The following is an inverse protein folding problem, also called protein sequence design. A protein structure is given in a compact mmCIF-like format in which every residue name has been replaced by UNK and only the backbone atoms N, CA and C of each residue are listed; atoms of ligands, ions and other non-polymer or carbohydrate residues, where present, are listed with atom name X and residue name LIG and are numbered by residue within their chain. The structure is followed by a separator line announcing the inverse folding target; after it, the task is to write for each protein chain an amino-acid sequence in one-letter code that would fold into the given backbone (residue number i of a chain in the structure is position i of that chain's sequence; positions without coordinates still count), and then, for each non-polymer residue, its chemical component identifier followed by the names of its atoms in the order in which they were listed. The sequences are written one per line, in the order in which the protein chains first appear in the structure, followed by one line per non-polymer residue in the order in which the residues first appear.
data_IF_911588540056
#
_entry.id   IF_911588540056
#
_cell.length_a   1.000
_cell.length_b   1.000
_cell.length_c   1.000
_cell.angle_alpha   90.00
_cell.angle_beta   90.00
_cell.angle_gamma   90.00
#
_symmetry.space_group_name_H-M   'P 1'
#
loop_
_entity.id
_entity.type
_entity.pdbx_description
1 polymer ?
#
# COMPACT_ATOMS: atom_id res chain seq x y z
N UNK A 1 -24.22 11.03 63.73
CA UNK A 1 -23.06 10.44 62.86
C UNK A 1 -23.58 9.01 62.31
N UNK A 2 -24.03 9.20 60.68
CA UNK A 2 -24.42 7.97 59.66
C UNK A 2 -23.13 8.37 58.96
N UNK A 3 -22.23 6.69 58.96
CA UNK A 3 -21.09 6.74 57.77
C UNK A 3 -21.94 5.85 56.26
N UNK A 4 -22.00 6.78 55.49
CA UNK A 4 -22.01 6.03 54.03
C UNK A 4 -20.90 5.31 53.55
N UNK A 5 -20.79 4.40 53.74
CA UNK A 5 -19.60 3.69 52.72
C UNK A 5 -20.34 3.41 51.39
N UNK A 6 -19.29 4.30 50.42
CA UNK A 6 -19.31 3.95 49.12
C UNK A 6 -18.68 2.81 49.06
N UNK A 7 -19.46 1.71 48.12
CA UNK A 7 -18.68 0.85 47.84
C UNK A 7 -17.82 1.26 46.41
N UNK A 8 -17.14 1.24 46.19
CA UNK A 8 -16.36 1.33 45.26
C UNK A 8 -16.47 0.40 44.47
N UNK A 9 -17.30 0.05 43.01
CA UNK A 9 -17.02 -1.01 42.17
C UNK A 9 -15.39 -1.15 41.37
N UNK A 10 -14.82 -2.09 41.40
CA UNK A 10 -13.92 -2.28 40.70
C UNK A 10 -14.00 -2.10 39.14
N UNK A 11 -13.48 -0.83 38.71
CA UNK A 11 -13.71 -1.20 36.96
C UNK A 11 -12.61 -2.06 36.79
N UNK A 12 -13.59 -3.33 35.99
CA UNK A 12 -12.79 -4.27 35.33
C UNK A 12 -12.25 -3.19 34.28
N UNK A 13 -10.92 -3.62 33.91
CA UNK A 13 -10.19 -2.92 32.35
C UNK A 13 -11.17 -3.97 31.34
N UNK A 14 -11.86 -3.37 30.33
CA UNK A 14 -12.55 -3.92 29.04
C UNK A 14 -11.50 -4.29 28.75
N UNK A 15 -11.57 -6.15 28.36
CA UNK A 15 -10.92 -6.74 27.65
C UNK A 15 -10.63 -6.47 26.09
N UNK A 16 -9.41 -6.08 25.86
CA UNK A 16 -9.49 -6.10 24.43
C UNK A 16 -9.78 -7.10 23.32
N UNK A 17 -10.78 -6.61 22.12
CA UNK A 17 -11.38 -7.51 21.62
C UNK A 17 -10.25 -7.90 20.52
N UNK A 18 -9.81 -9.23 20.38
CA UNK A 18 -9.13 -10.18 19.95
C UNK A 18 -9.38 -10.24 18.12
N UNK A 19 -8.22 -9.82 17.76
CA UNK A 19 -9.03 -9.96 15.81
C UNK A 19 -7.79 -10.33 15.00
N UNK A 20 -8.22 -11.62 14.12
CA UNK A 20 -7.41 -12.64 13.12
C UNK A 20 -7.26 -11.82 12.05
N UNK A 21 -6.60 -11.41 11.84
CA UNK A 21 -5.85 -11.38 10.32
C UNK A 21 -5.37 -12.57 9.24
N UNK A 22 -5.48 -13.09 8.50
CA UNK A 22 -5.33 -13.99 7.46
C UNK A 22 -4.74 -13.52 6.57
N UNK A 23 -3.79 -13.59 6.31
CA UNK A 23 -2.57 -13.06 4.57
C UNK A 23 -2.35 -14.10 4.00
N UNK A 24 -1.57 -13.25 2.60
CA UNK A 24 -0.56 -14.19 2.14
C UNK A 24 0.68 -13.37 1.72
N UNK A 25 1.87 -13.44 1.41
CA UNK A 25 3.12 -13.57 1.37
C UNK A 25 3.42 -12.21 0.76
N UNK A 26 2.41 -11.46 -0.38
CA UNK A 26 2.38 -10.43 -1.31
C UNK A 26 1.94 -9.46 0.09
N UNK A 27 1.50 -9.44 1.32
CA UNK A 27 0.75 -8.58 1.67
C UNK A 27 2.09 -8.03 2.64
N UNK A 28 2.51 -7.14 2.70
CA UNK A 28 3.62 -6.34 3.61
C UNK A 28 3.45 -6.70 4.58
N UNK A 29 4.81 -7.11 5.65
CA UNK A 29 4.32 -7.19 7.06
C UNK A 29 4.37 -6.12 8.00
N UNK A 30 4.87 -4.96 7.64
CA UNK A 30 4.80 -3.44 8.13
C UNK A 30 3.39 -2.94 8.04
N UNK A 31 2.73 -3.57 6.92
CA UNK A 31 1.16 -2.96 6.95
C UNK A 31 0.86 -3.46 8.63
N UNK A 32 0.68 -4.84 8.80
CA UNK A 32 0.06 -5.41 10.19
C UNK A 32 0.45 -4.36 11.21
N UNK A 33 1.74 -3.96 11.60
CA UNK A 33 2.27 -3.59 12.18
C UNK A 33 1.58 -2.09 12.90
N UNK A 34 1.41 -1.49 11.79
CA UNK A 34 0.84 0.41 11.12
C UNK A 34 -0.68 -0.28 12.04
N UNK A 35 -1.45 -1.50 11.39
CA UNK A 35 -2.87 -1.85 11.47
C UNK A 35 -3.07 -2.29 13.16
N UNK A 36 -2.14 -2.56 13.64
CA UNK A 36 -2.05 -2.56 15.13
C UNK A 36 -1.97 -1.53 15.91
N UNK A 37 -1.27 -0.71 15.50
CA UNK A 37 -0.78 0.59 16.22
C UNK A 37 -2.52 1.73 16.07
N UNK A 38 -2.89 1.57 14.93
CA UNK A 38 -4.47 1.82 14.36
C UNK A 38 -5.46 1.46 15.68
N UNK A 39 -5.39 0.03 15.28
CA UNK A 39 -6.35 -0.57 16.14
C UNK A 39 -6.14 -0.35 17.66
N UNK A 40 -5.12 -0.14 19.02
CA UNK A 40 -4.76 -0.37 19.69
C UNK A 40 -5.71 0.96 20.06
N UNK A 41 -5.88 1.90 19.93
CA UNK A 41 -6.76 2.65 21.04
C UNK A 41 -8.48 2.90 20.92
N UNK A 42 -8.67 1.56 19.68
CA UNK A 42 -9.86 1.17 19.75
C UNK A 42 -10.50 0.29 20.82
N UNK A 43 -9.16 -0.29 21.40
CA UNK A 43 -9.31 -1.55 22.18
C UNK A 43 -8.89 -3.09 21.74
N UNK A 44 -8.61 -2.99 20.57
CA UNK A 44 -8.85 -3.97 19.53
C UNK A 44 -7.13 -4.95 19.27
N UNK A 45 -7.32 -5.96 19.54
CA UNK A 45 -5.48 -6.07 19.27
C UNK A 45 -5.03 -7.29 18.43
N UNK A 46 -4.85 -6.70 17.48
CA UNK A 46 -4.26 -7.48 16.44
C UNK A 46 -3.34 -8.40 15.92
N UNK A 47 -3.87 -9.66 15.72
CA UNK A 47 -2.97 -11.37 15.32
C UNK A 47 -3.09 -10.84 13.70
N UNK A 48 -1.87 -11.43 13.38
CA UNK A 48 -1.82 -11.76 11.49
C UNK A 48 -1.20 -13.23 11.57
N UNK A 49 -1.70 -14.03 10.74
CA UNK A 49 -1.16 -15.22 10.30
C UNK A 49 -0.71 -15.24 9.04
N UNK A 50 0.09 -15.41 8.34
CA UNK A 50 0.80 -15.49 6.90
C UNK A 50 0.17 -16.88 6.48
N UNK A 51 -0.76 -17.17 5.12
CA UNK A 51 -1.40 -18.54 4.83
C UNK A 51 0.03 -19.76 4.76
N UNK A 52 1.13 -19.46 3.78
CA UNK A 52 2.34 -20.01 3.52
C UNK A 52 3.09 -20.70 5.24
N UNK A 53 2.69 -19.69 6.30
CA UNK A 53 3.47 -20.08 7.54
C UNK A 53 2.38 -21.21 8.38
N UNK A 54 1.08 -21.06 8.08
CA UNK A 54 0.52 -22.12 9.04
C UNK A 54 0.93 -23.63 8.38
N UNK A 55 0.37 -24.16 9.43
CA UNK A 55 0.54 -25.92 9.14
C UNK A 55 -0.54 -26.35 8.43
N UNK A 56 -0.36 -26.96 7.45
CA UNK A 56 -0.70 -27.98 6.14
C UNK A 56 -2.11 -28.52 7.39
N UNK A 57 -2.12 -28.83 8.18
CA UNK A 57 -3.26 -29.58 8.72
C UNK A 57 -3.71 -28.65 9.73
N UNK A 58 -3.58 -27.59 9.41
CA UNK A 58 -4.35 -26.46 10.20
C UNK A 58 -6.08 -26.63 10.45
N UNK A 59 -6.66 -26.82 11.90
CA UNK A 59 -7.86 -27.34 11.42
C UNK A 59 -9.10 -26.02 12.16
N UNK A 60 -10.15 -26.16 12.74
CA UNK A 60 -11.27 -25.58 13.06
C UNK A 60 -10.78 -24.51 14.56
N UNK A 61 -9.50 -24.85 15.11
CA UNK A 61 -8.80 -24.44 16.14
C UNK A 61 -7.94 -23.33 15.97
N UNK A 62 -8.19 -22.70 14.79
CA UNK A 62 -7.06 -21.71 14.34
C UNK A 62 -8.01 -20.23 14.84
N UNK A 63 -9.70 -20.40 14.87
CA UNK A 63 -10.11 -19.36 14.85
C UNK A 63 -10.80 -19.20 16.31
N UNK A 64 -10.40 -19.99 16.98
CA UNK A 64 -10.72 -19.87 18.74
C UNK A 64 -10.78 -19.33 19.35
N UNK A 65 -11.12 -17.83 19.59
CA UNK A 65 -10.61 -16.56 21.00
C UNK A 65 -10.67 -15.78 19.87
N UNK A 66 -11.20 -15.50 18.77
CA UNK A 66 -10.97 -14.33 18.00
C UNK A 66 -12.34 -14.40 18.00
N UNK A 67 -12.44 -12.45 18.35
CA UNK A 67 -14.16 -11.71 18.15
C UNK A 67 -13.95 -11.64 16.21
N UNK A 68 -13.35 -11.40 15.63
CA UNK A 68 -13.53 -11.37 14.36
C UNK A 68 -12.18 -11.85 14.01
N UNK A 69 -12.38 -12.19 12.08
CA UNK A 69 -11.66 -12.72 11.43
C UNK A 69 -11.50 -12.14 10.21
N UNK A 70 -10.41 -11.83 9.50
CA UNK A 70 -10.22 -10.94 8.44
C UNK A 70 -9.65 -11.44 7.44
N UNK A 71 -9.51 -11.68 6.03
CA UNK A 71 -9.09 -12.39 5.21
C UNK A 71 -8.30 -11.30 4.09
N UNK A 72 -6.93 -11.17 3.92
CA UNK A 72 -6.51 -10.13 3.04
C UNK A 72 -5.63 -10.90 1.93
N UNK A 73 -6.61 -11.54 0.92
CA UNK A 73 -6.01 -11.94 -0.02
C UNK A 73 -6.63 -11.53 -1.61
N UNK A 74 -5.96 -11.53 -2.57
CA UNK A 74 -6.77 -11.84 -3.78
C UNK A 74 -6.89 -12.96 -4.25
N UNK A 75 -6.19 -14.04 -3.48
CA UNK A 75 -5.85 -15.43 -4.22
C UNK A 75 -6.90 -16.59 -3.14
N UNK A 76 -8.54 -15.92 -3.02
CA UNK A 76 -9.30 -16.20 -2.17
C UNK A 76 -9.15 -17.71 -2.44
N UNK A 77 -9.49 -18.49 -3.12
CA UNK A 77 -9.86 -20.02 -3.38
C UNK A 77 -8.35 -20.51 -3.50
N UNK A 78 -7.05 -19.95 -3.30
CA UNK A 78 -6.00 -20.83 -2.44
C UNK A 78 -5.88 -20.70 -1.06
N UNK A 79 -6.44 -19.57 -0.57
CA UNK A 79 -6.65 -19.16 0.61
C UNK A 79 -7.95 -20.59 1.03
N UNK A 80 -9.16 -21.04 0.59
CA UNK A 80 -10.44 -21.50 0.88
C UNK A 80 -9.77 -23.11 0.83
N UNK A 81 -9.29 -23.32 -0.28
CA UNK A 81 -8.47 -24.90 -0.56
C UNK A 81 -7.25 -24.79 0.68
N UNK A 82 -6.61 -24.29 0.87
CA UNK A 82 -5.74 -24.36 1.92
C UNK A 82 -6.15 -24.47 3.70
N UNK A 83 -7.15 -23.37 3.84
CA UNK A 83 -8.01 -23.55 4.89
C UNK A 83 -9.80 -24.36 4.93
N UNK A 84 -9.80 -25.51 3.92
CA UNK A 84 -10.87 -26.23 3.92
C UNK A 84 -10.88 -26.99 5.38
N UNK A 85 -10.48 -27.32 6.03
CA UNK A 85 -10.16 -27.80 7.25
C UNK A 85 -10.36 -26.77 8.67
N UNK A 86 -10.25 -26.16 8.31
CA UNK A 86 -10.59 -24.52 9.34
C UNK A 86 -11.37 -23.96 9.42
N UNK A 87 -11.99 -23.68 8.11
CA UNK A 87 -13.29 -23.00 7.60
C UNK A 87 -14.54 -23.53 8.13
N UNK A 88 -14.62 -24.48 8.58
CA UNK A 88 -15.98 -24.67 8.82
C UNK A 88 -15.97 -24.62 10.50
N UNK A 89 -15.28 -24.07 11.24
CA UNK A 89 -15.00 -23.60 12.44
C UNK A 89 -14.97 -22.07 12.72
N UNK A 90 -15.44 -21.11 11.64
CA UNK A 90 -15.37 -19.65 11.49
C UNK A 90 -16.72 -19.49 11.99
N UNK A 91 -17.20 -19.39 12.54
CA UNK A 91 -18.25 -18.40 13.65
C UNK A 91 -18.31 -17.12 13.79
N UNK A 92 -17.06 -16.73 14.05
CA UNK A 92 -17.20 -14.87 14.29
C UNK A 92 -17.34 -14.41 13.13
N UNK A 93 -17.86 -13.16 13.12
CA UNK A 93 -17.67 -12.12 12.18
C UNK A 93 -16.68 -12.21 11.64
N UNK A 94 -16.61 -11.98 10.18
CA UNK A 94 -15.78 -12.28 9.30
C UNK A 94 -15.98 -11.65 7.63
N UNK A 95 -15.20 -11.50 7.20
CA UNK A 95 -14.78 -10.77 5.88
C UNK A 95 -13.50 -11.19 5.06
N UNK A 96 -14.08 -11.40 3.79
CA UNK A 96 -12.84 -11.46 2.65
C UNK A 96 -12.73 -10.23 2.18
N UNK A 97 -11.39 -8.95 2.43
CA UNK A 97 -11.29 -7.61 2.31
C UNK A 97 -10.76 -7.66 0.52
N UNK A 98 -10.58 -8.48 -0.11
CA UNK A 98 -10.71 -8.27 -1.41
C UNK A 98 -12.34 -8.16 -2.38
N UNK A 99 -12.05 -6.07 -2.49
CA UNK A 99 -13.52 -5.54 -3.28
C UNK A 99 -14.06 -6.13 -4.58
N UNK A 100 -12.89 -6.84 -4.95
CA UNK A 100 -13.25 -7.50 -6.51
C UNK A 100 -14.41 -8.43 -5.98
N UNK A 101 -13.96 -9.18 -5.23
CA UNK A 101 -14.66 -10.85 -4.99
C UNK A 101 -14.92 -10.42 -3.13
N UNK A 102 -16.03 -9.61 -2.96
CA UNK A 102 -15.95 -9.42 -1.39
C UNK A 102 -17.14 -10.53 -0.95
N UNK A 103 -16.93 -11.13 0.60
CA UNK A 103 -17.81 -12.24 0.79
C UNK A 103 -17.60 -11.73 2.37
N UNK A 104 -18.31 -12.31 3.25
CA UNK A 104 -18.59 -11.82 4.88
C UNK A 104 -19.49 -13.18 5.54
N UNK A 105 -19.37 -13.03 6.39
CA UNK A 105 -20.07 -14.42 7.56
C UNK A 105 -20.25 -13.94 8.81
N UNK A 106 -20.56 -15.02 9.81
CA UNK A 106 -20.41 -15.16 11.59
C UNK A 106 -21.44 -13.79 11.69
N UNK A 107 -22.50 -12.99 11.32
CA UNK A 107 -23.67 -13.05 11.79
C UNK A 107 -23.13 -11.28 11.44
N UNK A 108 -21.83 -11.02 10.45
CA UNK A 108 -21.86 -9.70 10.21
C UNK A 108 -22.84 -8.90 9.31
N UNK A 109 -23.51 -7.71 9.78
CA UNK A 109 -24.29 -7.25 8.84
C UNK A 109 -24.08 -6.59 7.67
N UNK A 110 -24.62 -6.80 6.64
CA UNK A 110 -23.87 -6.33 5.31
C UNK A 110 -23.44 -5.02 5.11
N UNK A 111 -24.44 -3.85 5.74
CA UNK A 111 -23.81 -2.47 5.84
C UNK A 111 -22.69 -2.75 6.47
N UNK A 112 -22.09 -2.98 7.43
CA UNK A 112 -21.14 -2.78 8.08
C UNK A 112 -19.93 -3.76 7.53
N UNK A 113 -20.52 -4.68 6.79
CA UNK A 113 -19.15 -5.44 6.04
C UNK A 113 -18.99 -4.81 4.83
N UNK A 114 -19.54 -4.08 4.23
CA UNK A 114 -19.48 -3.38 2.84
C UNK A 114 -18.54 -1.90 3.26
N UNK A 115 -18.73 -1.61 4.79
CA UNK A 115 -17.93 -0.24 5.34
C UNK A 115 -16.60 -0.74 5.27
N UNK A 116 -16.70 -1.86 6.61
CA UNK A 116 -15.19 -2.61 6.63
C UNK A 116 -14.27 -2.47 5.25
N UNK A 117 -15.02 -3.70 4.30
CA UNK A 117 -14.56 -3.59 2.87
C UNK A 117 -13.42 -2.56 2.21
N UNK A 118 -15.13 -1.40 2.47
CA UNK A 118 -13.95 -0.38 1.36
C UNK A 118 -13.27 0.50 2.29
N UNK A 119 -13.01 0.37 3.42
CA UNK A 119 -12.11 1.04 4.59
C UNK A 119 -10.60 0.24 4.05
N UNK A 120 -11.23 -0.91 3.85
CA UNK A 120 -9.30 -1.85 3.59
C UNK A 120 -8.87 -1.74 2.40
N UNK A 121 -9.92 -1.46 1.56
CA UNK A 121 -9.48 -1.88 -0.01
C UNK A 121 -8.89 -1.03 -0.66
N UNK A 122 -9.28 0.30 0.51
CA UNK A 122 -8.65 1.60 -0.06
C UNK A 122 -7.44 2.12 0.74
N UNK A 123 -7.42 1.56 1.99
CA UNK A 123 -6.41 1.67 2.94
C UNK A 123 -5.99 3.22 3.46
N UNK A 124 -5.11 3.31 3.73
CA UNK A 124 -4.38 4.55 4.61
C UNK A 124 -5.46 4.89 5.85
N UNK A 125 -4.52 5.84 6.09
CA UNK A 125 -4.77 5.96 7.62
C UNK A 125 -6.18 6.05 8.38
N UNK A 126 -6.85 7.45 7.42
CA UNK A 126 -8.08 7.71 7.81
C UNK A 126 -8.98 6.16 7.65
N UNK A 127 -8.53 5.24 6.66
CA UNK A 127 -9.58 4.49 6.28
C UNK A 127 -9.49 3.56 7.22
N UNK A 128 -8.23 3.18 7.79
CA UNK A 128 -8.24 2.33 8.88
C UNK A 128 -8.28 2.72 10.17
N UNK A 129 -8.20 4.07 10.50
CA UNK A 129 -8.76 4.51 11.95
C UNK A 129 -10.75 4.33 11.73
N UNK A 130 -11.43 4.51 10.53
CA UNK A 130 -12.94 3.94 10.53
C UNK A 130 -12.86 2.76 9.92
N UNK A 131 -12.16 1.78 9.91
CA UNK A 131 -12.42 0.58 10.19
C UNK A 131 -12.47 -0.34 11.01
N UNK A 132 -11.24 0.33 12.33
CA UNK A 132 -11.08 -0.09 13.72
C UNK A 132 -12.54 0.65 14.38
N UNK A 133 -12.75 1.67 14.34
CA UNK A 133 -13.96 2.59 14.80
C UNK A 133 -14.77 1.73 14.70
N UNK A 134 -15.14 1.39 13.52
CA UNK A 134 -16.26 0.71 12.49
C UNK A 134 -16.60 -0.61 13.48
N UNK A 135 -15.93 -1.31 13.66
CA UNK A 135 -15.58 -3.00 13.90
C UNK A 135 -15.42 -2.83 15.74
N UNK A 136 -15.09 -1.98 16.38
CA UNK A 136 -15.29 -1.85 18.02
C UNK A 136 -16.63 -1.21 18.31
N UNK A 137 -17.01 -0.32 17.27
CA UNK A 137 -18.32 -0.25 17.57
C UNK A 137 -19.22 -1.68 17.29
N UNK A 138 -18.90 -1.81 15.92
CA UNK A 138 -20.08 -3.52 15.56
C UNK A 138 -19.71 -4.64 16.98
N UNK A 139 -18.36 -4.52 17.10
CA UNK A 139 -18.44 -5.64 18.47
C UNK A 139 -18.72 -5.91 20.04
N UNK A 140 -18.76 -4.34 20.05
CA UNK A 140 -20.09 -3.58 21.36
C UNK A 140 -21.09 -3.65 21.16
N UNK A 141 -21.48 -4.20 19.81
CA UNK A 141 -22.67 -3.94 19.73
C UNK A 141 -23.92 -2.64 19.49
N UNK A 142 -22.91 -1.75 19.37
CA UNK A 142 -23.20 -0.11 18.92
C UNK A 142 -23.64 0.46 18.17
N UNK A 143 -24.32 1.34 18.00
CA UNK A 143 -23.95 2.08 16.12
C UNK A 143 -22.73 2.79 16.26
N UNK A 144 -22.25 3.11 15.34
CA UNK A 144 -21.09 4.14 14.86
C UNK A 144 -21.35 5.23 14.48
N UNK A 145 -22.23 6.17 15.16
CA UNK A 145 -22.48 7.90 14.63
C UNK A 145 -20.98 8.81 14.59
N UNK A 146 -20.69 9.21 13.11
CA UNK A 146 -19.26 10.30 13.35
C UNK A 146 -18.42 9.84 13.04
N UNK A 147 -18.11 8.19 12.70
CA UNK A 147 -17.03 7.71 12.09
C UNK A 147 -17.54 8.03 10.58
N UNK A 148 -16.39 9.27 9.37
CA UNK A 148 -15.97 9.63 8.91
C UNK A 148 -16.52 8.41 7.66
N UNK A 149 -16.85 8.82 6.40
CA UNK A 149 -17.37 7.78 5.36
C UNK A 149 -15.77 7.32 5.01
N UNK A 150 -15.73 6.50 4.17
CA UNK A 150 -14.10 5.28 3.49
C UNK A 150 -14.14 6.36 2.36
N UNK A 151 -12.76 7.12 2.63
CA UNK A 151 -11.99 7.17 1.04
C UNK A 151 -12.21 6.38 0.26
N UNK A 152 -12.34 6.58 -0.92
CA UNK A 152 -11.92 6.11 -2.02
C UNK A 152 -11.07 6.66 -2.97
N UNK A 153 -9.60 5.86 -3.41
CA UNK A 153 -8.82 6.26 -3.75
C UNK A 153 -9.22 6.01 -5.59
N UNK A 154 -9.14 7.06 -6.29
CA UNK A 154 -9.06 7.14 -7.81
C UNK A 154 -8.84 6.14 -8.31
N UNK A 155 -8.56 5.37 -9.00
CA UNK A 155 -7.96 4.54 -9.79
C UNK A 155 -6.68 5.02 -10.50
N UNK A 156 -6.83 6.44 -10.95
CA UNK A 156 -5.58 7.13 -11.57
C UNK A 156 -5.27 8.38 -10.42
N UNK A 157 -4.32 8.68 -10.27
CA UNK A 157 -3.83 10.15 -9.56
C UNK A 157 -2.49 10.14 -9.43
N UNK A 158 -2.10 11.86 -9.21
CA UNK A 158 -0.78 12.00 -8.44
C UNK A 158 -1.01 11.66 -7.40
N UNK A 159 0.08 11.18 -6.52
CA UNK A 159 0.12 11.00 -5.01
C UNK A 159 0.87 12.14 -4.71
N UNK A 160 1.10 12.65 -3.62
CA UNK A 160 1.94 13.75 -2.59
C UNK A 160 1.66 13.79 -1.61
N UNK A 161 2.95 13.37 -0.49
CA UNK A 161 2.83 13.47 1.11
C UNK A 161 2.07 14.64 1.45
N UNK A 162 2.62 15.96 1.04
CA UNK A 162 1.89 17.27 1.46
C UNK A 162 0.30 17.64 0.32
N UNK A 163 -0.07 16.70 -0.23
CA UNK A 163 -1.59 16.96 -1.14
C UNK A 163 -2.50 17.32 -0.17
N UNK A 164 -3.40 17.68 -0.21
CA UNK A 164 -4.80 17.61 0.72
C UNK A 164 -5.74 16.13 0.43
N UNK A 165 -5.97 15.20 1.12
CA UNK A 165 -5.94 14.11 0.87
C UNK A 165 -5.17 12.98 0.43
N UNK A 166 -4.00 13.44 0.22
CA UNK A 166 -2.49 12.70 -0.44
C UNK A 166 -2.71 12.29 -1.93
N UNK A 167 -3.83 12.76 -2.68
CA UNK A 167 -4.33 12.38 -4.05
C UNK A 167 -4.88 13.69 -4.43
N UNK A 168 -4.44 13.49 -5.78
CA UNK A 168 -5.03 14.77 -7.10
C UNK A 168 -5.15 14.21 -8.05
N UNK A 169 -6.54 14.21 -8.65
CA UNK A 169 -6.81 13.40 -9.85
C UNK A 169 -6.28 13.80 -11.33
N UNK A 170 -6.38 15.34 -11.16
CA UNK A 170 -5.13 15.81 -12.64
C UNK A 170 -4.06 16.29 -12.44
N UNK A 171 -2.97 15.42 -13.12
CA UNK A 171 -1.61 15.87 -13.52
C UNK A 171 -0.92 17.18 -13.56
N UNK A 172 -1.98 17.88 -14.47
CA UNK A 172 -1.75 18.90 -15.06
C UNK A 172 -2.40 20.14 -14.02
N UNK A 173 -3.30 19.89 -13.37
CA UNK A 173 -3.58 20.93 -11.80
C UNK A 173 -2.67 20.73 -11.20
N UNK A 174 -2.27 19.67 -11.08
CA UNK A 174 -0.81 19.10 -9.63
C UNK A 174 -0.01 20.32 -10.62
N UNK A 175 0.67 20.01 -11.36
CA UNK A 175 1.97 21.15 -12.02
C UNK A 175 1.56 22.47 -11.35
N UNK A 176 0.59 22.85 -12.14
CA UNK A 176 0.21 24.28 -11.58
C UNK A 176 0.14 25.00 -10.39
N UNK A 177 -0.49 23.63 -9.98
CA UNK A 177 0.05 24.07 -8.18
C UNK A 177 0.85 24.47 -7.48
N UNK A 178 2.10 23.36 -8.32
CA UNK A 178 3.56 23.48 -8.09
C UNK A 178 3.98 24.80 -8.88
N UNK A 179 3.44 25.87 -9.76
CA UNK A 179 3.84 26.56 -10.33
C UNK A 179 4.77 26.52 -11.61
N UNK A 180 4.37 25.47 -12.24
CA UNK A 180 4.56 24.86 -13.41
C UNK A 180 3.86 24.74 -14.66
N UNK A 181 3.75 25.48 -15.44
CA UNK A 181 2.98 26.11 -16.94
C UNK A 181 3.50 24.58 -17.59
N UNK A 182 3.00 23.01 -17.85
CA UNK A 182 3.77 22.32 -18.92
C UNK A 182 3.96 22.84 -19.65
N UNK A 183 3.08 23.90 -20.45
CA UNK A 183 3.17 24.40 -22.04
C UNK A 183 4.59 25.28 -22.21
N UNK A 184 4.94 25.68 -21.07
CA UNK A 184 5.75 26.92 -21.05
C UNK A 184 8.04 25.78 -21.29
N UNK A 185 8.48 26.94 -22.12
CA UNK A 185 9.65 26.32 -22.52
C UNK A 185 10.50 26.46 -21.69
N UNK A 186 10.46 27.52 -20.74
CA UNK A 186 11.92 27.48 -19.54
C UNK A 186 10.87 26.99 -18.05
N UNK A 187 10.06 26.02 -18.01
CA UNK A 187 9.82 25.53 -17.23
C UNK A 187 10.85 24.92 -16.48
N UNK A 188 10.42 24.64 -14.81
CA UNK A 188 11.34 23.85 -14.22
C UNK A 188 11.38 22.78 -14.31
N UNK A 189 12.32 21.72 -14.28
CA UNK A 189 12.57 20.01 -14.99
C UNK A 189 11.53 19.36 -13.65
N UNK A 190 10.69 18.25 -14.55
CA UNK A 190 9.80 17.63 -14.19
C UNK A 190 10.32 16.35 -14.00
N UNK A 191 10.14 15.80 -12.53
CA UNK A 191 10.51 13.85 -12.44
C UNK A 191 9.49 13.32 -12.41
N UNK A 192 8.88 12.88 -13.18
CA UNK A 192 8.28 11.69 -12.91
C UNK A 192 8.67 10.53 -12.09
N UNK A 193 7.71 9.89 -11.09
CA UNK A 193 7.96 8.62 -10.28
C UNK A 193 6.53 7.91 -10.31
N UNK A 194 6.64 6.63 -11.07
CA UNK A 194 5.79 5.76 -11.01
C UNK A 194 5.45 5.04 -9.86
N UNK A 195 4.69 4.91 -9.02
CA UNK A 195 4.14 3.47 -7.90
C UNK A 195 2.85 3.16 -8.05
N UNK A 196 3.00 1.67 -7.05
CA UNK A 196 1.81 1.45 -6.88
C UNK A 196 0.92 2.20 -5.79
N UNK A 197 -0.24 2.42 -6.21
CA UNK A 197 -1.29 2.57 -5.46
C UNK A 197 -1.31 1.93 -3.52
N UNK A 198 -1.02 0.83 -3.93
CA UNK A 198 -0.47 -0.59 -2.48
C UNK A 198 0.42 0.46 -1.39
N UNK A 199 1.38 1.21 -1.91
CA UNK A 199 2.12 1.74 -1.09
C UNK A 199 1.44 2.96 -0.13
N UNK A 200 0.56 3.77 -0.87
CA UNK A 200 -0.40 4.81 -0.31
C UNK A 200 -1.37 3.89 0.84
N UNK A 201 -2.22 2.81 -0.01
CA UNK A 201 -3.07 1.99 0.89
C UNK A 201 -2.21 1.30 1.88
N UNK A 202 -1.14 1.14 1.86
CA UNK A 202 -0.56 -0.03 3.03
C UNK A 202 0.35 1.26 3.77
N UNK A 203 0.05 2.35 3.84
CA UNK A 203 1.06 3.11 4.46
C UNK A 203 2.54 2.77 4.62
N UNK A 204 2.99 2.46 3.53
CA UNK A 204 4.13 2.31 2.86
C UNK A 204 5.09 3.29 2.27
N UNK A 205 4.69 4.58 2.37
CA UNK A 205 5.71 5.31 1.64
C UNK A 205 6.76 5.44 1.40
N UNK A 206 7.53 5.07 2.81
CA UNK A 206 8.92 6.04 3.04
C UNK A 206 9.45 6.04 1.69
N UNK A 207 9.95 4.87 1.10
CA UNK A 207 10.97 4.90 0.20
C UNK A 207 10.84 6.23 -0.89
N UNK A 208 9.11 6.30 -1.44
CA UNK A 208 8.38 7.40 -2.25
C UNK A 208 8.62 8.69 -2.31
N UNK A 209 8.50 9.01 -0.52
CA UNK A 209 8.19 10.07 0.12
C UNK A 209 9.53 10.47 0.08
N UNK A 210 10.66 9.72 0.35
CA UNK A 210 12.13 10.19 0.01
C UNK A 210 12.59 10.54 -1.17
N UNK A 211 12.40 9.72 -2.46
CA UNK A 211 12.45 10.69 -4.18
C UNK A 211 11.86 11.47 -4.20
N UNK A 212 10.47 11.64 -3.50
CA UNK A 212 10.06 13.05 -3.90
C UNK A 212 10.32 13.72 -3.39
N UNK A 213 11.41 13.71 -1.77
CA UNK A 213 11.94 14.97 -0.97
C UNK A 213 13.10 15.22 -1.76
N UNK A 214 13.79 14.27 -2.20
CA UNK A 214 15.28 14.44 -3.23
C UNK A 214 15.05 15.26 -4.25
N UNK A 215 14.27 14.70 -5.15
CA UNK A 215 13.64 15.77 -6.14
C UNK A 215 13.58 17.11 -6.03
N UNK A 216 12.61 16.86 -4.87
CA UNK A 216 12.45 18.78 -4.73
C UNK A 216 13.58 19.39 -4.16
N UNK A 217 14.49 18.99 -3.36
CA UNK A 217 15.12 18.98 -2.49
C UNK A 217 16.85 19.83 -3.90
N UNK A 218 16.38 18.58 -5.16
CA UNK A 218 17.49 18.75 -6.42
C UNK A 218 16.92 20.34 -7.06
N UNK A 219 15.83 20.81 -6.51
CA UNK A 219 15.46 22.18 -7.40
C UNK A 219 14.15 21.68 -8.92
N UNK A 220 14.19 20.15 -8.96
CA UNK A 220 13.03 20.02 -10.15
C UNK A 220 11.55 19.52 -9.00
N UNK A 221 10.15 19.53 -9.66
CA UNK A 221 9.09 19.12 -9.62
C UNK A 221 8.58 17.72 -9.49
N UNK A 222 8.81 17.19 -8.50
CA UNK A 222 8.14 15.72 -8.51
C UNK A 222 6.64 15.52 -9.18
N UNK A 223 7.08 14.26 -10.10
CA UNK A 223 5.27 14.32 -10.58
C UNK A 223 5.32 12.79 -10.24
N UNK A 224 5.21 12.36 -9.16
CA UNK A 224 4.51 10.95 -8.50
C UNK A 224 3.01 10.84 -8.82
N UNK A 225 2.94 9.97 -9.33
CA UNK A 225 1.67 9.10 -9.56
C UNK A 225 1.53 7.45 -9.71
N UNK A 226 0.11 7.12 -9.26
CA UNK A 226 -0.15 5.96 -9.89
C UNK A 226 -1.40 5.96 -11.03
N UNK A 227 -1.14 3.84 -11.46
CA UNK A 227 -2.16 3.88 -12.12
C UNK A 227 -2.33 2.47 -12.38
N UNK A 228 -3.78 1.79 -13.11
CA UNK A 228 -3.79 0.77 -13.80
C UNK A 228 -2.68 0.46 -14.58
N UNK A 229 -2.07 -0.99 -14.02
CA UNK A 229 -0.71 -1.26 -15.14
C UNK A 229 -1.13 -2.07 -16.34
N UNK A 230 -2.36 -2.25 -16.38
CA UNK A 230 -2.56 -3.36 -17.16
C UNK A 230 -3.79 -2.85 -18.46
N UNK A 231 -3.71 -1.36 -17.98
CA UNK A 231 -4.94 -0.52 -18.89
C UNK A 231 -4.24 0.24 -19.67
N UNK A 232 -4.38 0.02 -21.22
CA UNK A 232 -3.45 0.17 -22.31
C UNK A 232 -4.03 1.87 -22.30
N UNK A 233 -2.95 3.16 -21.98
CA UNK A 233 -2.47 4.23 -22.06
C UNK A 233 -3.07 4.91 -21.19
N UNK A 234 -3.10 4.27 -19.84
CA UNK A 234 -3.05 4.58 -18.71
C UNK A 234 -1.76 5.25 -18.04
N UNK A 235 -0.98 5.25 -18.35
CA UNK A 235 0.61 5.52 -18.48
C UNK A 235 0.64 6.92 -19.33
N UNK A 236 -0.10 7.20 -20.34
CA UNK A 236 -0.19 8.24 -21.07
C UNK A 236 -0.88 9.03 -20.70
N UNK A 237 -2.52 8.94 -19.85
CA UNK A 237 -3.33 10.32 -19.47
C UNK A 237 -2.42 10.40 -17.94
N UNK A 238 -1.49 10.16 -17.59
CA UNK A 238 -0.76 10.86 -16.26
C UNK A 238 0.37 11.42 -16.63
N UNK A 239 1.17 11.18 -18.05
CA UNK A 239 2.43 11.51 -18.41
C UNK A 239 2.01 12.35 -19.91
N UNK A 240 1.40 12.65 -20.49
CA UNK A 240 0.74 12.89 -22.13
C UNK A 240 -0.51 13.03 -21.85
N UNK A 241 -1.52 13.65 -21.23
CA UNK A 241 -2.49 14.25 -21.28
C UNK A 241 -3.07 14.77 -22.75
N UNK A 242 -3.84 14.90 -23.55
CA UNK A 242 -3.80 15.37 -24.63
C UNK A 242 -2.99 15.60 -25.50
N UNK A 243 -1.92 15.02 -25.33
CA UNK A 243 -0.63 15.29 -25.76
C UNK A 243 0.11 16.06 -26.02
N UNK A 244 0.62 16.64 -24.30
CA UNK A 244 1.10 17.77 -23.74
C UNK A 244 1.98 16.51 -23.11
N UNK A 245 3.33 16.69 -23.41
CA UNK A 245 4.44 15.91 -21.99
C UNK A 245 4.35 16.85 -20.88
N UNK A 246 4.13 16.02 -19.90
CA UNK A 246 3.95 16.42 -18.48
C UNK A 246 5.60 16.47 -17.83
N UNK A 247 6.43 15.40 -18.24
CA UNK A 247 7.72 15.20 -17.10
C UNK A 247 9.07 14.89 -18.47
N UNK A 248 10.06 15.17 -18.12
CA UNK A 248 11.35 15.24 -18.53
C UNK A 248 11.88 13.89 -18.24
N UNK A 249 11.89 13.03 -17.69
CA UNK A 249 12.56 12.14 -16.77
C UNK A 249 11.06 11.00 -16.46
N UNK A 250 10.81 9.84 -16.70
CA UNK A 250 10.77 8.98 -15.33
C UNK A 250 11.13 8.08 -14.46
N UNK A 251 11.16 7.84 -13.13
CA UNK A 251 11.80 6.88 -12.15
C UNK A 251 10.52 6.06 -12.22
N UNK A 252 10.60 4.51 -12.21
CA UNK A 252 9.47 3.51 -12.24
C UNK A 252 10.23 2.93 -10.90
N UNK A 253 8.83 2.62 -10.42
CA UNK A 253 9.15 2.29 -8.61
C UNK A 253 8.15 0.46 -8.69
N UNK A 254 7.75 0.39 -10.39
CA UNK A 254 6.80 -0.78 -10.32
C UNK A 254 7.18 -2.10 -10.74
N UNK A 255 6.58 -3.23 -10.65
CA UNK A 255 7.10 -4.28 -12.05
C UNK A 255 7.08 -3.95 -13.20
N UNK A 256 7.65 -4.66 -14.19
CA UNK A 256 7.59 -4.60 -15.64
C UNK A 256 6.40 -5.80 -16.28
N UNK A 257 5.95 -5.37 -16.83
CA UNK A 257 4.75 -7.01 -17.51
C UNK A 257 4.43 -6.27 -19.08
N UNK A 258 4.06 -7.05 -19.93
CA UNK A 258 3.99 -6.69 -21.23
C UNK A 258 5.24 -5.44 -22.23
N UNK A 259 6.22 -6.24 -21.80
CA UNK A 259 7.31 -5.28 -22.00
C UNK A 259 7.48 -5.07 -23.49
N UNK A 260 6.49 -5.32 -24.41
CA UNK A 260 6.21 -4.86 -25.99
C UNK A 260 5.65 -3.90 -25.50
N UNK A 261 4.48 -3.94 -25.27
CA UNK A 261 3.00 -2.85 -25.08
C UNK A 261 3.85 -1.75 -24.31
N UNK A 262 4.49 -1.91 -23.51
CA UNK A 262 5.34 -0.81 -22.55
C UNK A 262 6.52 -0.13 -22.91
N UNK A 263 7.02 -0.78 -23.79
CA UNK A 263 8.04 -0.19 -25.05
C UNK A 263 7.52 0.60 -25.91
N UNK A 264 6.34 0.13 -26.73
CA UNK A 264 5.87 1.16 -27.31
C UNK A 264 5.04 2.30 -26.66
N UNK A 265 4.65 2.57 -25.53
CA UNK A 265 3.83 3.50 -24.30
C UNK A 265 5.45 4.68 -24.32
N UNK A 266 6.49 3.99 -23.69
CA UNK A 266 7.75 4.81 -23.73
C UNK A 266 8.29 5.30 -25.14
N UNK A 267 7.95 4.61 -26.13
CA UNK A 267 8.59 5.22 -27.35
C UNK A 267 7.76 6.42 -27.72
N UNK A 268 6.55 6.41 -27.26
CA UNK A 268 5.21 7.74 -27.42
C UNK A 268 5.26 8.78 -26.65
N UNK A 269 5.68 8.34 -25.40
CA UNK A 269 5.94 9.03 -24.04
C UNK A 269 7.36 10.24 -24.52
N UNK A 270 8.69 9.41 -25.45
CA UNK A 270 9.62 9.92 -25.64
C UNK A 270 10.49 10.42 -24.57
N UNK A 271 10.68 10.00 -23.24
CA UNK A 271 11.46 10.95 -22.36
C UNK A 271 12.49 9.05 -21.43
N UNK A 272 13.46 9.77 -21.11
CA UNK A 272 14.54 8.64 -20.59
C UNK A 272 13.50 7.92 -19.28
N UNK A 273 13.37 6.79 -19.23
CA UNK A 273 12.90 5.63 -18.18
C UNK A 273 14.16 5.51 -17.16
N UNK A 274 14.42 5.46 -15.72
CA UNK A 274 15.08 5.16 -15.14
C UNK A 274 14.23 4.17 -14.18
N UNK A 275 14.69 2.73 -13.49
CA UNK A 275 14.07 2.40 -12.57
C UNK A 275 14.93 2.08 -11.22
N UNK A 276 13.82 1.84 -10.15
CA UNK A 276 14.31 1.89 -9.06
C UNK A 276 13.85 1.17 -7.92
N UNK A 277 14.47 -0.29 -7.61
CA UNK A 277 13.42 -1.37 -6.86
C UNK A 277 13.97 -0.99 -5.33
N UNK A 278 13.10 -2.00 -5.06
CA UNK A 278 12.99 -2.45 -3.55
C UNK A 278 13.49 -3.75 -3.48
N UNK A 279 14.56 -4.05 -2.07
CA UNK A 279 15.32 -5.55 -2.19
C UNK A 279 13.88 -5.77 -1.07
N UNK A 280 13.53 -6.84 -1.55
CA UNK A 280 12.07 -7.48 -0.73
C UNK A 280 13.37 -8.85 0.45
N UNK A 281 14.15 -8.84 0.54
CA UNK A 281 14.54 -10.13 1.13
C UNK A 281 15.60 -9.45 2.07
N UNK A 282 15.31 -8.72 3.19
CA UNK A 282 15.90 -7.84 4.19
C UNK A 282 15.83 -6.47 4.16
N UNK A 283 16.95 -6.32 5.29
CA UNK A 283 16.99 -4.57 4.91
C UNK A 283 18.75 -4.13 4.13
N UNK A 284 19.31 -3.37 4.43
CA UNK A 284 20.14 -2.94 3.79
C UNK A 284 21.48 -3.39 3.60
N UNK A 285 21.55 -4.12 5.04
CA UNK A 285 22.70 -4.78 5.73
C UNK A 285 22.93 -6.43 5.03
N UNK A 286 21.24 -7.12 5.00
CA UNK A 286 20.96 -7.65 4.27
C UNK A 286 21.14 -8.16 2.36
N UNK A 287 20.79 -6.97 2.12
CA UNK A 287 21.49 -5.99 0.60
C UNK A 287 22.83 -6.52 0.62
N UNK A 288 23.43 -4.97 1.46
CA UNK A 288 25.10 -5.39 1.04
C UNK A 288 25.69 -6.70 1.02
N UNK A 289 25.41 -8.03 2.03
CA UNK A 289 25.96 -8.45 2.43
C UNK A 289 25.32 -9.95 1.05
N UNK A 290 24.33 -9.74 -0.08
CA UNK A 290 24.21 -10.68 -0.66
C UNK A 290 24.81 -10.82 -2.05
N UNK A 291 25.42 -11.70 -2.50
CA UNK A 291 26.52 -11.39 -3.97
C UNK A 291 25.59 -11.69 -5.03
N UNK A 292 24.23 -11.71 -4.80
CA UNK A 292 23.55 -11.46 -6.24
C UNK A 292 23.13 -10.32 -6.23
N UNK A 293 22.54 -9.49 -5.29
CA UNK A 293 21.83 -8.06 -5.14
C UNK A 293 20.62 -8.24 -5.46
N UNK A 294 20.04 -8.89 -6.47
CA UNK A 294 18.83 -9.15 -6.57
C UNK A 294 18.52 -10.54 -6.75
N UNK A 295 17.12 -10.88 -6.30
CA UNK A 295 16.57 -12.03 -6.15
C UNK A 295 16.29 -12.56 -7.53
N UNK A 296 16.92 -13.80 -7.79
CA UNK A 296 16.22 -14.41 -9.08
C UNK A 296 14.93 -14.86 -9.86
N UNK A 297 14.01 -14.71 -8.97
CA UNK A 297 12.46 -14.67 -9.08
C UNK A 297 12.24 -13.07 -9.29
N UNK A 298 12.67 -12.18 -8.93
CA UNK A 298 12.44 -10.93 -9.44
C UNK A 298 13.07 -10.48 -10.24
N UNK A 299 13.88 -11.07 -11.23
CA UNK A 299 14.57 -11.13 -12.32
C UNK A 299 14.08 -10.24 -13.36
N UNK A 300 13.04 -11.90 -14.01
CA UNK A 300 11.80 -11.37 -15.30
C UNK A 300 10.86 -10.54 -15.14
N UNK A 301 10.94 -9.59 -13.84
CA UNK A 301 10.11 -8.68 -14.03
C UNK A 301 10.69 -7.30 -13.40
N UNK A 302 11.56 -7.42 -12.75
CA UNK A 302 12.69 -5.88 -12.12
C UNK A 302 13.60 -5.66 -13.27
N UNK A 303 13.73 -6.86 -14.29
CA UNK A 303 15.57 -6.54 -15.02
C UNK A 303 15.24 -7.21 -16.64
N UNK A 304 14.99 -8.30 -16.72
CA UNK A 304 14.70 -8.99 -18.11
C UNK A 304 13.63 -8.05 -19.21
N UNK A 305 12.48 -7.90 -18.05
CA UNK A 305 11.18 -7.20 -19.29
C UNK A 305 11.25 -5.58 -19.34
N UNK A 306 12.16 -4.99 -18.13
CA UNK A 306 12.85 -3.67 -18.61
C UNK A 306 13.61 -3.26 -19.13
N UNK A 307 14.63 -4.10 -19.75
CA UNK A 307 15.55 -3.59 -20.54
C UNK A 307 14.69 -4.16 -21.54
N UNK A 308 14.21 -5.12 -21.54
CA UNK A 308 13.65 -5.10 -23.07
C UNK A 308 12.35 -3.38 -23.47
N UNK A 309 11.91 -3.57 -22.32
CA UNK A 309 11.12 -1.99 -22.47
C UNK A 309 11.80 -0.77 -22.63
N UNK A 310 13.00 -1.18 -22.95
CA UNK A 310 13.89 0.40 -22.98
C UNK A 310 14.38 1.12 -21.32
N UNK A 311 14.00 0.65 -20.52
CA UNK A 311 14.00 0.89 -19.14
C UNK A 311 15.83 1.07 -19.65
N UNK A 312 16.55 1.87 -18.68
CA UNK A 312 17.84 2.17 -18.07
C UNK A 312 17.86 2.29 -16.91
N UNK A 313 19.47 2.33 -16.36
CA UNK A 313 20.15 2.02 -15.07
C UNK A 313 18.89 1.89 -14.01
N UNK A 314 19.06 0.56 -14.06
CA UNK A 314 17.68 -0.46 -13.30
C UNK A 314 18.69 -0.89 -11.97
N UNK A 315 18.26 0.11 -10.80
CA UNK A 315 19.29 0.21 -9.34
C UNK A 315 18.21 -0.73 -8.28
N UNK A 316 19.00 -1.05 -7.38
CA UNK A 316 18.31 -1.76 -6.18
C UNK A 316 18.18 -0.54 -5.22
N UNK A 317 17.13 0.27 -5.05
CA UNK A 317 17.25 1.83 -3.88
C UNK A 317 16.20 1.90 -3.02
N UNK A 318 16.11 0.45 -2.48
CA UNK A 318 15.30 0.87 -1.29
C UNK A 318 15.13 -0.69 -0.56
N UNK A 319 14.86 -0.79 0.63
CA UNK A 319 15.21 -2.29 1.26
C UNK A 319 14.12 -2.03 2.80
N UNK A 320 13.80 -3.63 3.46
CA UNK A 320 12.91 -3.18 3.93
C UNK A 320 13.64 -2.94 5.64
N UNK A 321 13.02 -1.78 6.76
CA UNK A 321 14.13 -1.49 7.41
C UNK A 321 13.34 -2.51 9.15
N UNK A 322 14.08 -3.69 9.56
CA UNK A 322 13.67 -4.59 10.06
C UNK A 322 13.02 -3.71 11.87
N UNK A 323 13.24 -2.72 11.94
CA UNK A 323 12.67 -2.39 13.23
C UNK A 323 11.19 -2.15 13.28
N UNK A 324 10.71 -1.08 12.00
CA UNK A 324 9.13 -1.22 11.60
C UNK A 324 8.52 -1.88 10.33
N UNK A 325 9.37 -2.69 9.62
CA UNK A 325 9.06 -3.65 8.31
C UNK A 325 8.86 -1.88 7.23
N UNK A 326 9.08 -0.76 7.15
CA UNK A 326 9.17 -0.17 6.15
C UNK A 326 9.82 -0.39 4.95
N UNK A 327 9.63 0.04 3.84
CA UNK A 327 10.30 0.28 2.69
C UNK A 327 10.87 1.84 2.40
N UNK A 328 12.64 1.53 3.16
CA UNK A 328 13.39 2.89 3.51
C UNK A 328 14.00 2.78 2.29
N UNK A 329 14.68 4.07 1.85
CA UNK A 329 15.74 4.30 0.81
C UNK A 329 17.23 3.48 1.29
N UNK A 330 17.73 2.77 0.20
CA UNK A 330 19.69 2.85 0.56
C UNK A 330 20.02 3.72 0.05
N UNK A 331 20.42 5.01 1.05
CA UNK A 331 20.42 6.39 0.95
C UNK A 331 22.20 6.85 -0.29
N UNK A 332 22.93 5.95 -0.63
CA UNK A 332 23.52 6.07 -1.69
C UNK A 332 22.64 5.84 -2.97
N UNK A 333 22.21 4.65 -3.05
CA UNK A 333 21.38 4.42 -4.36
C UNK A 333 19.73 5.40 -4.32
N UNK A 334 19.83 5.95 -3.66
CA UNK A 334 18.76 6.95 -3.85
C UNK A 334 18.99 8.00 -4.53
N UNK A 335 20.10 8.64 -3.70
CA UNK A 335 20.99 9.39 -4.39
C UNK A 335 21.48 9.42 -5.70
N UNK A 336 21.39 8.24 -5.83
CA UNK A 336 22.27 8.24 -7.11
C UNK A 336 21.11 7.98 -8.36
N UNK A 337 20.06 7.45 -8.26
CA UNK A 337 19.19 7.41 -8.81
C UNK A 337 18.14 8.76 -9.26
N UNK A 338 18.05 10.12 -8.75
CA UNK A 338 17.71 11.15 -8.38
C UNK A 338 18.59 11.93 -8.98
N UNK A 339 19.95 11.58 -8.71
CA UNK A 339 21.23 12.33 -9.00
C UNK A 339 21.02 12.29 -10.83
N UNK A 340 21.04 11.11 -11.21
CA UNK A 340 20.60 11.02 -12.61
C UNK A 340 19.65 11.34 -13.57
N UNK A 341 18.75 11.26 -13.24
CA UNK A 341 17.57 11.89 -13.35
C UNK A 341 17.26 13.54 -13.44
N UNK A 342 18.10 14.15 -12.37
CA UNK A 342 18.46 15.46 -12.55
C UNK A 342 19.27 16.07 -13.36
N UNK A 343 20.03 15.39 -13.98
CA UNK A 343 21.29 15.22 -15.30
C UNK A 343 20.66 14.49 -16.78
N UNK A 344 19.41 14.83 -16.98
CA UNK A 344 18.70 13.73 -17.99
C UNK A 344 17.75 14.89 -18.68
#
# INVERSE_FOLDING_TARGET
MALCLLALAPFGAAQAAQVLFIATSNVPTGKFRQLADIARPHGIELQVRYLERLPVDTDEGLFKGFDAVFFDSYLQDVVQDRLARALPGLHAPNAWLYDAKPAWGGGLPEPVARRLITYYSNGGRQNFEGFFATLAAQLQGRAAPGVPEPVVFPKTAVYHPRAPGLVVADPVAWLRSQGVDPAATNRRPVVALALHQQYIAAMQTAFIDDLIARIEAGGAVALPFYSPMLEAGALEQMLKPSGTRLADVLINTQIMLNAEERRAEFERLGIPVLQAMPYRRGDEAAWAANPQGVALMDVPFYLAQAEYAGVTDIQVAAATRASDEQIVPIAAQADAVVGKALNL
#
